data_IF_184319319619
#
_entry.id   IF_184319319619
#
_cell.length_a   1.000
_cell.length_b   1.000
_cell.length_c   1.000
_cell.angle_alpha   90.00
_cell.angle_beta   90.00
_cell.angle_gamma   90.00
#
_symmetry.space_group_name_H-M   'P 1'
#
loop_
_entity.id
_entity.type
_entity.pdbx_description
1 polymer ?
#
# COMPACT_ATOMS: atom_id res chain seq x y z
N UNK A 1 49.60 -57.90 -1.74
CA UNK A 1 48.38 -57.37 -0.38
C UNK A 1 47.93 -55.66 -0.62
N UNK A 2 48.70 -55.05 -1.85
CA UNK A 2 48.95 -53.38 -2.01
C UNK A 2 48.04 -53.01 -3.39
N UNK A 3 47.16 -53.84 -3.97
CA UNK A 3 46.14 -53.97 -4.67
C UNK A 3 44.85 -53.16 -4.38
N UNK A 4 44.54 -54.26 -2.94
CA UNK A 4 43.62 -54.11 -2.57
C UNK A 4 42.99 -52.64 -1.48
N UNK A 5 44.42 -52.39 -0.93
CA UNK A 5 44.49 -50.97 -0.26
C UNK A 5 44.07 -49.54 -0.93
N UNK A 6 44.77 -49.52 -2.39
CA UNK A 6 44.63 -48.73 -3.13
C UNK A 6 43.24 -48.53 -3.38
N UNK A 7 42.44 -49.22 -4.23
CA UNK A 7 40.93 -49.37 -4.47
C UNK A 7 39.69 -49.14 -3.18
N UNK A 8 40.92 -49.33 -1.89
CA UNK A 8 40.17 -48.78 -0.72
C UNK A 8 39.98 -47.42 -0.69
N UNK A 9 40.65 -46.74 -0.78
CA UNK A 9 40.87 -45.02 -0.40
C UNK A 9 40.82 -44.55 -1.73
N UNK A 10 40.61 -45.25 -2.60
CA UNK A 10 39.90 -44.23 -3.94
C UNK A 10 38.37 -44.29 -4.14
N UNK A 11 37.98 -45.81 -3.49
CA UNK A 11 36.00 -45.54 -2.97
C UNK A 11 36.04 -44.48 -1.93
N UNK A 12 36.51 -44.53 -1.09
CA UNK A 12 36.58 -43.66 0.30
C UNK A 12 36.84 -42.10 -0.36
N UNK A 13 37.43 -41.36 -1.45
CA UNK A 13 37.72 -40.37 -1.74
C UNK A 13 36.63 -39.73 -2.30
N UNK A 14 36.39 -41.16 -3.42
CA UNK A 14 34.68 -40.53 -4.10
C UNK A 14 33.57 -40.70 -3.93
N UNK A 15 33.25 -41.10 -2.36
CA UNK A 15 32.15 -40.61 -1.43
C UNK A 15 32.29 -39.70 -0.54
N UNK A 16 33.85 -39.25 -0.16
CA UNK A 16 33.73 -38.10 0.17
C UNK A 16 32.94 -36.31 -0.38
N UNK A 17 33.71 -36.66 -1.73
CA UNK A 17 33.55 -35.37 -3.11
C UNK A 17 31.99 -35.87 -3.06
N UNK A 18 31.05 -36.88 -3.54
CA UNK A 18 29.86 -36.73 -3.34
C UNK A 18 28.71 -36.28 -2.84
N UNK A 19 29.02 -36.46 -1.42
CA UNK A 19 28.87 -36.19 -0.49
C UNK A 19 29.18 -34.46 -0.01
N UNK A 20 30.07 -33.94 -0.49
CA UNK A 20 29.83 -32.46 -0.34
C UNK A 20 29.60 -31.58 -1.80
N UNK A 21 29.28 -32.45 -2.81
CA UNK A 21 28.57 -31.71 -4.03
C UNK A 21 27.18 -31.85 -3.81
N UNK A 22 26.62 -32.91 -2.73
CA UNK A 22 25.22 -32.64 -2.46
C UNK A 22 24.89 -31.71 -1.70
N UNK A 23 25.76 -31.46 -0.70
CA UNK A 23 25.77 -30.37 0.45
C UNK A 23 25.40 -29.05 -0.25
N UNK A 24 26.73 -29.41 -1.44
CA UNK A 24 26.51 -27.42 -2.02
C UNK A 24 25.49 -27.09 -3.15
N UNK A 25 24.36 -28.42 -3.36
CA UNK A 25 23.22 -28.46 -4.21
C UNK A 25 22.37 -28.35 -3.19
N UNK A 26 22.04 -28.52 -2.14
CA UNK A 26 21.08 -28.54 -1.11
C UNK A 26 21.35 -27.11 -0.50
N UNK A 27 22.78 -26.34 -0.43
CA UNK A 27 22.84 -25.01 0.02
C UNK A 27 22.20 -23.80 -0.79
N UNK A 28 22.58 -24.46 -2.37
CA UNK A 28 21.94 -23.07 -3.44
C UNK A 28 20.37 -23.54 -3.38
N UNK A 29 20.10 -24.62 -3.14
CA UNK A 29 18.40 -24.69 -3.39
C UNK A 29 17.51 -23.69 -1.92
N UNK A 30 18.41 -23.56 -0.56
CA UNK A 30 17.90 -23.54 0.09
C UNK A 30 18.30 -21.43 -0.09
N UNK A 31 19.08 -20.88 -0.69
CA UNK A 31 19.39 -20.01 -1.25
C UNK A 31 18.27 -19.65 -2.15
N UNK A 32 18.05 -20.23 -3.23
CA UNK A 32 17.19 -19.89 -4.04
C UNK A 32 15.69 -20.08 -3.43
N UNK A 33 15.04 -20.76 -2.40
CA UNK A 33 13.97 -20.75 -2.20
C UNK A 33 13.53 -19.34 -1.22
N UNK A 34 14.98 -18.84 -0.55
CA UNK A 34 15.19 -17.93 0.39
C UNK A 34 14.86 -16.12 -0.15
N UNK A 35 15.58 -16.72 -1.71
CA UNK A 35 15.19 -15.22 -2.22
C UNK A 35 13.82 -15.04 -3.08
N UNK A 36 13.45 -16.18 -3.51
CA UNK A 36 12.02 -16.54 -4.05
C UNK A 36 10.96 -15.97 -3.00
N UNK A 37 11.20 -16.40 -1.72
CA UNK A 37 10.02 -16.09 -0.51
C UNK A 37 10.42 -14.34 -0.39
N UNK A 38 11.33 -14.20 -0.27
CA UNK A 38 11.68 -12.19 -0.43
C UNK A 38 10.91 -11.41 -1.73
N UNK A 39 11.35 -11.91 -2.66
CA UNK A 39 10.49 -11.25 -4.33
C UNK A 39 9.60 -11.54 -3.69
N UNK A 40 8.38 -12.77 -3.71
CA UNK A 40 6.88 -12.74 -3.53
C UNK A 40 6.47 -11.67 -2.00
N UNK A 41 7.37 -11.50 -1.02
CA UNK A 41 6.91 -10.88 -0.07
C UNK A 41 7.28 -9.46 -0.28
N UNK A 42 7.99 -8.77 -0.85
CA UNK A 42 8.24 -7.54 -1.64
C UNK A 42 6.65 -7.35 -3.00
N UNK A 43 6.65 -8.18 -3.75
CA UNK A 43 5.13 -8.00 -4.74
C UNK A 43 4.04 -7.74 -4.11
N UNK A 44 4.12 -8.94 -3.05
CA UNK A 44 2.34 -8.50 -2.10
C UNK A 44 2.13 -7.21 -1.27
N UNK A 45 3.58 -6.74 -1.22
CA UNK A 45 3.49 -5.54 -0.41
C UNK A 45 3.58 -4.73 -0.84
N UNK A 46 4.02 -4.71 -2.35
CA UNK A 46 3.36 -3.31 -3.07
C UNK A 46 2.31 -3.05 -3.68
N UNK A 47 1.75 -4.21 -4.02
CA UNK A 47 0.20 -4.47 -4.09
C UNK A 47 -0.45 -4.27 -3.45
N UNK A 48 -0.38 -4.58 -1.98
CA UNK A 48 -1.40 -3.88 -1.38
C UNK A 48 -1.16 -2.35 -0.50
N UNK A 49 -0.01 -1.69 -1.24
CA UNK A 49 -0.03 -0.42 -0.44
C UNK A 49 -0.46 0.24 -2.11
N UNK A 50 -0.46 0.28 -3.19
CA UNK A 50 -1.24 0.48 -4.54
C UNK A 50 -2.81 0.06 -4.31
N UNK A 51 -3.09 -1.16 -3.65
CA UNK A 51 -4.39 -0.81 -3.62
C UNK A 51 -5.09 -0.24 -2.37
N UNK A 52 -4.35 -0.19 -1.53
CA UNK A 52 -4.86 1.30 -0.29
C UNK A 52 -4.85 2.26 -0.97
N UNK A 53 -3.94 2.98 -1.98
CA UNK A 53 -3.95 4.02 -2.20
C UNK A 53 -4.87 4.27 -3.11
N UNK A 54 -5.58 3.73 -3.76
CA UNK A 54 -6.38 3.55 -4.97
C UNK A 54 -7.38 3.33 -4.23
N UNK A 55 -7.75 2.71 -2.98
CA UNK A 55 -9.09 2.60 -2.06
C UNK A 55 -9.08 4.03 -1.63
N UNK A 56 -8.51 4.57 -1.06
CA UNK A 56 -8.53 6.37 -0.32
C UNK A 56 -8.60 7.24 -1.64
N UNK A 57 -7.96 7.18 -2.54
CA UNK A 57 -8.53 7.99 -3.66
C UNK A 57 -9.53 7.94 -4.04
N UNK A 58 -10.01 6.89 -4.14
CA UNK A 58 -11.88 6.17 -4.35
C UNK A 58 -12.29 7.30 -3.23
N UNK A 59 -12.29 7.06 -2.29
CA UNK A 59 -12.88 7.36 -1.10
C UNK A 59 -12.79 8.99 -0.92
N UNK A 60 -11.53 9.54 -1.14
CA UNK A 60 -11.89 10.95 -1.24
C UNK A 60 -12.38 11.97 -2.70
N UNK A 61 -12.34 10.56 -3.65
CA UNK A 61 -13.62 11.25 -4.75
C UNK A 61 -14.86 11.25 -4.54
N UNK A 62 -15.31 10.16 -3.71
CA UNK A 62 -16.58 10.33 -3.32
C UNK A 62 -16.66 11.30 -2.86
N UNK A 63 -15.94 11.65 -1.08
CA UNK A 63 -16.34 12.84 -0.56
C UNK A 63 -16.48 13.75 -1.17
N UNK A 64 -15.68 14.28 -2.43
CA UNK A 64 -16.00 15.67 -3.33
C UNK A 64 -17.41 15.73 -4.04
N UNK A 65 -17.33 14.44 -4.55
CA UNK A 65 -18.58 14.23 -5.52
C UNK A 65 -20.24 14.95 -4.68
N UNK A 66 -20.16 14.42 -2.88
CA UNK A 66 -21.15 14.58 -2.98
C UNK A 66 -21.29 15.67 -2.12
N UNK A 67 -20.11 16.44 -2.06
CA UNK A 67 -19.97 17.69 -0.76
C UNK A 67 -20.00 18.99 -1.45
N UNK A 68 -19.08 18.99 -2.79
CA UNK A 68 -19.35 20.19 -4.13
C UNK A 68 -20.14 19.91 -4.92
N UNK A 69 -20.15 21.91 -5.22
CA UNK A 69 -20.66 21.70 -6.64
C UNK A 69 -20.22 21.88 -7.92
N UNK A 70 -20.38 21.52 -8.92
CA UNK A 70 -19.61 21.26 -10.06
C UNK A 70 -18.53 20.72 -9.47
N UNK A 71 -18.41 19.73 -9.33
CA UNK A 71 -17.10 18.41 -9.30
C UNK A 71 -17.25 18.28 -10.19
N UNK A 72 -16.42 17.52 -11.41
CA UNK A 72 -15.93 17.26 -12.35
C UNK A 72 -14.41 16.00 -12.44
N UNK A 73 -13.27 16.45 -11.75
CA UNK A 73 -12.30 15.48 -11.33
C UNK A 73 -11.52 15.68 -10.58
N UNK A 74 -10.83 15.06 -9.87
CA UNK A 74 -9.66 15.18 -8.78
C UNK A 74 -8.61 14.58 -9.51
N UNK A 75 -7.39 15.31 -9.18
CA UNK A 75 -6.04 15.23 -8.93
C UNK A 75 -5.34 14.91 -7.95
N UNK A 76 -4.64 13.96 -7.94
CA UNK A 76 -4.00 13.49 -6.69
C UNK A 76 -2.43 13.68 -6.79
N UNK A 77 -1.45 14.37 -6.51
CA UNK A 77 -0.52 14.79 -6.84
C UNK A 77 0.83 14.11 -5.71
N UNK A 78 0.21 13.94 -4.57
CA UNK A 78 1.18 13.48 -3.67
C UNK A 78 0.28 12.55 -2.80
N UNK A 79 0.81 11.10 -2.34
CA UNK A 79 0.45 10.49 -1.45
C UNK A 79 1.43 9.74 -0.69
N UNK A 80 1.66 10.30 0.73
CA UNK A 80 3.00 10.52 1.42
C UNK A 80 2.42 9.68 2.32
N UNK A 81 3.42 8.72 3.15
CA UNK A 81 3.20 7.96 4.75
C UNK A 81 4.12 9.08 5.48
N UNK A 82 3.45 9.96 7.00
CA UNK A 82 3.68 10.43 8.00
C UNK A 82 4.78 8.94 8.94
N UNK A 83 5.75 8.82 9.05
CA UNK A 83 6.18 7.46 9.79
C UNK A 83 6.34 8.55 11.46
N UNK A 84 6.47 9.61 11.57
CA UNK A 84 6.40 9.42 12.95
C UNK A 84 4.94 10.23 13.76
N UNK A 85 4.27 10.47 13.03
CA UNK A 85 2.72 10.87 12.99
C UNK A 85 1.54 8.97 12.90
N UNK A 86 2.15 8.46 12.10
CA UNK A 86 1.49 7.73 11.78
C UNK A 86 0.30 7.30 11.05
N UNK A 87 0.08 8.84 9.83
CA UNK A 87 -0.61 9.01 9.18
C UNK A 87 -0.16 8.74 7.76
N UNK A 88 -0.98 9.28 6.56
CA UNK A 88 -0.87 9.61 5.53
C UNK A 88 -1.08 10.68 5.00
N UNK A 89 -0.62 11.48 3.97
CA UNK A 89 -1.31 12.68 3.70
C UNK A 89 -1.04 13.02 2.36
N UNK A 90 -1.89 12.99 1.95
CA UNK A 90 -2.59 13.54 0.42
C UNK A 90 -2.70 14.45 -0.17
N UNK A 91 -2.37 15.32 -1.12
CA UNK A 91 -2.89 16.46 -1.70
C UNK A 91 -3.45 15.78 -3.28
N UNK A 92 -3.44 17.03 -3.43
CA UNK A 92 -4.25 16.98 -4.41
C UNK A 92 -4.98 18.83 -5.13
N UNK A 93 -5.63 18.43 -6.76
CA UNK A 93 -6.54 19.82 -6.72
C UNK A 93 -7.97 19.13 -7.34
N UNK A 94 -9.13 19.71 -7.61
CA UNK A 94 -10.50 19.91 -7.65
C UNK A 94 -10.54 20.36 -9.37
N UNK A 95 -10.97 19.59 -10.05
CA UNK A 95 -11.60 20.31 -11.79
C UNK A 95 -10.47 20.43 -12.47
N UNK A 96 -9.09 19.89 -12.68
CA UNK A 96 -7.82 20.31 -13.20
C UNK A 96 -7.57 22.00 -13.24
N UNK A 97 -7.93 22.75 -11.88
CA UNK A 97 -7.28 23.78 -11.59
C UNK A 97 -6.79 23.44 -9.91
N UNK A 98 -5.26 24.06 -10.24
CA UNK A 98 -4.72 24.07 -8.95
C UNK A 98 -4.84 25.52 -8.46
N UNK A 99 -5.83 26.02 -7.86
CA UNK A 99 -6.39 27.25 -6.83
C UNK A 99 -7.37 26.57 -6.21
N UNK A 100 -8.03 25.06 -7.01
CA UNK A 100 -8.75 24.39 -5.92
C UNK A 100 -7.88 23.03 -5.37
N UNK A 101 -6.83 23.53 -4.58
CA UNK A 101 -6.05 22.32 -4.01
C UNK A 101 -6.50 21.90 -2.49
N UNK A 102 -6.21 21.09 -1.93
CA UNK A 102 -6.50 20.26 -0.79
C UNK A 102 -5.85 19.38 -0.52
N UNK A 103 -5.62 19.35 1.30
CA UNK A 103 -4.91 18.42 2.02
C UNK A 103 -5.53 17.56 2.71
N UNK A 104 -4.98 16.23 2.74
CA UNK A 104 -6.08 15.19 3.28
C UNK A 104 -5.12 14.70 4.50
N UNK A 105 -5.28 13.89 5.60
CA UNK A 105 -4.84 13.33 6.41
C UNK A 105 -5.61 11.76 7.01
N UNK A 106 -4.76 10.90 6.55
CA UNK A 106 -5.67 10.05 6.83
C UNK A 106 -5.03 9.04 8.37
N UNK A 107 -5.46 8.69 8.94
CA UNK A 107 -4.83 8.33 10.78
C UNK A 107 -4.87 6.87 10.44
N UNK A 108 -3.85 6.57 10.88
CA UNK A 108 -3.55 5.14 10.99
C UNK A 108 -3.86 4.12 12.30
N UNK A 109 -4.20 3.24 12.43
CA UNK A 109 -4.62 3.08 13.34
C UNK A 109 -5.83 3.25 14.35
N UNK A 110 -6.74 4.19 13.77
CA UNK A 110 -7.38 4.78 14.11
C UNK A 110 -8.85 3.87 13.62
N UNK A 111 -9.63 4.34 12.09
CA UNK A 111 -9.91 3.89 11.23
C UNK A 111 -8.89 3.06 10.23
N UNK A 112 -7.70 3.54 9.87
CA UNK A 112 -7.01 3.08 8.83
C UNK A 112 -7.92 4.00 7.07
N UNK A 113 -8.71 4.90 7.68
CA UNK A 113 -9.50 5.22 6.38
C UNK A 113 -9.67 6.49 6.15
N UNK A 114 -9.38 7.24 5.02
CA UNK A 114 -9.93 8.89 5.24
C UNK A 114 -11.86 8.88 5.42
N UNK A 115 -11.78 9.68 6.36
CA UNK A 115 -13.31 10.35 6.91
C UNK A 115 -13.69 11.54 7.01
N UNK A 116 -12.75 12.38 5.93
CA UNK A 116 -13.62 13.86 6.27
C UNK A 116 -12.47 14.98 6.65
N UNK A 117 -11.26 14.25 7.03
CA UNK A 117 -10.64 15.33 7.43
C UNK A 117 -9.96 16.00 6.81
N UNK A 118 -9.92 17.23 6.00
CA UNK A 118 -9.83 18.10 4.88
C UNK A 118 -9.44 18.87 5.29
N UNK A 119 -8.21 19.67 4.97
CA UNK A 119 -7.71 21.22 4.59
C UNK A 119 -7.71 21.18 3.52
N UNK A 120 -8.42 23.37 3.03
CA UNK A 120 -8.72 23.53 1.94
C UNK A 120 -8.41 25.27 2.08
N UNK A 121 -8.33 26.06 1.23
CA UNK A 121 -8.95 27.71 1.47
C UNK A 121 -9.73 28.06 1.21
N UNK A 122 -10.75 28.48 2.13
CA UNK A 122 -12.09 28.81 2.21
C UNK A 122 -12.24 29.98 1.01
N UNK A 123 -11.50 30.72 0.43
CA UNK A 123 -11.55 31.48 -0.59
C UNK A 123 -11.50 30.61 -1.92
N UNK A 124 -11.13 30.01 -2.35
CA UNK A 124 -11.00 29.46 -3.32
C UNK A 124 -12.42 28.05 -3.65
N UNK A 125 -11.48 26.77 -2.63
CA UNK A 125 -12.02 25.22 -2.99
C UNK A 125 -13.04 25.48 -2.31
N UNK A 126 -13.44 26.44 -0.96
CA UNK A 126 -14.12 26.45 0.18
C UNK A 126 -15.06 27.06 -0.29
N UNK A 127 -15.74 27.63 -1.59
CA UNK A 127 -16.66 28.27 -2.24
C UNK A 127 -18.08 27.56 -3.01
N UNK A 128 -17.20 26.23 -3.51
CA UNK A 128 -17.23 24.93 -4.33
C UNK A 128 -18.39 24.39 -3.26
N UNK A 129 -18.24 24.37 -1.99
CA UNK A 129 -19.08 23.06 -1.13
C UNK A 129 -20.34 23.25 -1.01
N UNK A 130 -21.19 22.56 -1.05
CA UNK A 130 -22.62 23.07 -0.88
C UNK A 130 -23.31 23.50 0.52
N UNK A 131 -22.44 23.07 1.61
CA UNK A 131 -23.00 23.46 2.35
C UNK A 131 -21.73 24.52 3.09
N UNK A 132 -21.88 25.31 4.03
CA UNK A 132 -21.19 26.73 4.56
C UNK A 132 -20.41 26.44 5.97
N UNK A 133 -20.97 25.21 6.21
CA UNK A 133 -20.56 24.92 7.64
C UNK A 133 -20.15 23.55 7.13
N UNK A 134 -18.76 23.11 7.29
CA UNK A 134 -17.83 21.70 7.30
C UNK A 134 -18.64 20.55 7.98
N UNK A 135 -19.19 20.77 9.22
CA UNK A 135 -20.30 20.15 10.25
C UNK A 135 -21.12 18.89 9.02
N UNK A 136 -21.96 19.83 8.02
CA UNK A 136 -22.97 19.10 7.35
C UNK A 136 -22.26 18.48 6.15
N UNK A 137 -21.12 18.54 6.15
CA UNK A 137 -20.37 17.51 5.22
C UNK A 137 -21.15 16.19 5.35
N UNK A 138 -20.69 15.47 4.24
CA UNK A 138 -21.51 13.80 4.38
C UNK A 138 -20.35 13.41 4.18
N UNK A 139 -19.76 12.49 5.55
CA UNK A 139 -18.74 11.38 5.58
C UNK A 139 -18.51 10.99 4.41
N UNK A 140 -17.37 9.91 3.85
CA UNK A 140 -17.65 9.22 3.10
C UNK A 140 -18.40 7.87 3.74
N UNK A 141 -18.50 7.63 4.97
CA UNK A 141 -19.29 6.42 5.69
C UNK A 141 -20.67 6.74 5.33
N UNK A 142 -20.82 8.12 5.52
CA UNK A 142 -22.09 8.25 5.59
C UNK A 142 -22.96 8.15 4.53
N UNK A 143 -22.03 8.53 3.37
CA UNK A 143 -22.00 8.40 1.81
C UNK A 143 -22.18 6.91 1.36
N UNK A 144 -21.74 6.04 2.03
CA UNK A 144 -21.35 4.87 1.55
C UNK A 144 -23.04 4.02 1.93
N UNK A 145 -23.09 4.46 3.32
CA UNK A 145 -24.45 3.48 3.24
C UNK A 145 -25.66 4.36 3.39
N UNK A 146 -25.75 5.74 2.90
CA UNK A 146 -26.84 6.33 2.31
C UNK A 146 -27.05 5.82 1.17
N UNK A 147 -25.95 5.62 0.11
CA UNK A 147 -26.38 5.04 -1.10
C UNK A 147 -26.18 3.67 -1.66
N UNK A 148 -25.58 2.71 -0.42
CA UNK A 148 -26.04 1.18 -0.16
C UNK A 148 -24.78 0.97 -1.03
N UNK A 149 -23.55 1.63 -1.13
CA UNK A 149 -22.70 1.38 -1.75
C UNK A 149 -21.32 -0.44 -1.32
N UNK A 150 -20.79 -1.08 -2.21
CA UNK A 150 -20.62 -2.15 -1.91
C UNK A 150 -19.16 -1.23 -1.04
N UNK A 151 -18.70 -2.04 0.41
CA UNK A 151 -18.24 -1.17 1.41
C UNK A 151 -16.69 -1.60 0.97
N UNK A 152 -16.73 -2.91 0.98
CA UNK A 152 -15.37 -2.93 0.02
C UNK A 152 -14.57 -3.29 -0.96
N UNK A 153 -15.04 -1.45 -1.99
CA UNK A 153 -14.74 -1.14 -2.35
C UNK A 153 -14.17 0.19 -2.60
N UNK A 154 -14.43 0.74 -1.22
CA UNK A 154 -13.93 1.79 -0.24
C UNK A 154 -13.21 2.14 1.02
N UNK A 155 -12.83 0.35 1.28
CA UNK A 155 -12.24 0.05 2.43
C UNK A 155 -11.12 -0.71 2.54
N UNK A 156 -9.62 -0.47 2.54
CA UNK A 156 -8.28 -0.99 2.40
C UNK A 156 -7.96 -0.90 3.73
N UNK A 157 -6.85 -2.57 3.98
CA UNK A 157 -6.29 -2.25 5.05
C UNK A 157 -4.33 -1.56 4.61
N UNK A 158 -3.66 -0.31 5.25
CA UNK A 158 -2.78 -0.60 5.05
C UNK A 158 -1.52 -1.39 4.81
N UNK A 159 -0.47 -1.20 4.23
CA UNK A 159 0.46 -2.12 4.45
C UNK A 159 0.81 -2.58 5.83
N UNK A 160 1.13 -3.76 6.22
CA UNK A 160 2.11 -4.01 7.32
C UNK A 160 2.94 -2.88 7.49
N UNK A 161 3.40 -2.39 8.73
CA UNK A 161 5.02 -1.98 8.43
C UNK A 161 6.23 -2.94 8.48
N UNK A 162 6.63 -3.11 7.29
CA UNK A 162 8.12 -3.39 7.17
C UNK A 162 8.87 -2.46 7.71
N UNK A 163 9.92 -2.63 8.20
CA UNK A 163 11.46 -1.59 8.53
C UNK A 163 12.14 -2.79 7.65
N UNK A 164 12.32 -2.22 6.33
CA UNK A 164 13.38 -2.33 5.31
C UNK A 164 13.96 -0.96 4.59
#
# INVERSE_FOLDING_TARGET
MNMKLSRLHSSFSNTKGLILLKKRYVLITILIIFVFMVVCGYISHKNKKEHYIQTQEKRIDLYFKYNLKDYHSMHVTNFEKNFMAGSYFVSGYINNNKKYDFDVTIYVGQSNQFDGDIGYDPKTLGKLFISDDPKNDLSPNEIIKKEHLDKDKYEAEPPAFFLF
#
